data_IF_342862152573
#
_entry.id   IF_342862152573
#
_cell.length_a   1.000
_cell.length_b   1.000
_cell.length_c   1.000
_cell.angle_alpha   90.00
_cell.angle_beta   90.00
_cell.angle_gamma   90.00
#
_symmetry.space_group_name_H-M   'P 1'
#
loop_
_entity.id
_entity.type
_entity.pdbx_description
1 polymer ?
#
# COMPACT_ATOMS: atom_id res chain seq x y z
N UNK A 1 7.45 -2.16 -9.13
CA UNK A 1 6.59 -3.81 -8.96
C UNK A 1 5.41 -3.48 -9.67
N UNK A 2 4.55 -2.38 -9.03
CA UNK A 2 3.15 -2.39 -9.79
C UNK A 2 2.92 -2.45 -10.99
N UNK A 3 3.82 -1.55 -11.81
CA UNK A 3 3.62 -1.60 -13.20
C UNK A 3 3.96 -2.91 -14.23
N UNK A 4 5.15 -3.93 -13.44
CA UNK A 4 5.60 -4.58 -13.99
C UNK A 4 4.41 -5.68 -13.32
N UNK A 5 3.67 -5.94 -12.42
CA UNK A 5 2.04 -6.67 -12.07
C UNK A 5 0.94 -6.00 -12.68
N UNK A 6 0.68 -5.27 -13.09
CA UNK A 6 -0.49 -4.85 -13.75
C UNK A 6 -0.17 -4.80 -15.58
N UNK A 7 0.88 -5.15 -15.90
CA UNK A 7 1.33 -5.44 -17.18
C UNK A 7 1.14 -4.15 -17.95
N UNK A 8 1.36 -2.73 -17.21
CA UNK A 8 1.40 -1.66 -17.45
C UNK A 8 3.21 -1.50 -17.28
N UNK A 9 3.81 -1.05 -18.30
CA UNK A 9 5.47 -0.88 -18.55
C UNK A 9 5.45 0.62 -17.71
N UNK A 10 4.60 1.66 -18.42
CA UNK A 10 4.90 3.09 -18.74
C UNK A 10 4.56 3.56 -17.14
N UNK A 11 3.74 3.01 -16.42
CA UNK A 11 3.27 3.38 -15.30
C UNK A 11 4.32 4.20 -14.55
N UNK A 12 5.87 3.36 -14.26
CA UNK A 12 6.83 4.69 -13.42
C UNK A 12 7.10 5.43 -14.27
N UNK A 13 6.88 5.70 -15.57
CA UNK A 13 7.60 7.16 -16.34
C UNK A 13 6.57 8.36 -16.12
N UNK A 14 5.16 8.41 -15.63
CA UNK A 14 4.64 8.66 -15.43
C UNK A 14 4.71 9.38 -14.36
N UNK A 15 4.39 11.05 -14.36
CA UNK A 15 4.50 11.82 -13.36
C UNK A 15 3.49 11.26 -12.15
N UNK A 16 3.90 11.67 -11.00
CA UNK A 16 3.55 11.17 -9.83
C UNK A 16 1.38 11.06 -9.55
N UNK A 17 1.09 12.63 -10.06
CA UNK A 17 -0.32 12.65 -10.23
C UNK A 17 -1.17 11.86 -11.06
N UNK A 18 -0.55 11.57 -12.30
CA UNK A 18 -0.79 10.81 -13.55
C UNK A 18 -0.91 9.78 -13.30
N UNK A 19 0.68 8.86 -12.25
CA UNK A 19 0.42 7.44 -11.86
C UNK A 19 -0.71 7.11 -10.95
N UNK A 20 -1.02 8.34 -10.07
CA UNK A 20 -2.43 8.31 -9.17
C UNK A 20 -3.49 7.64 -9.56
N UNK A 21 -3.99 8.50 -10.67
CA UNK A 21 -4.85 8.05 -12.15
C UNK A 21 -5.08 7.50 -12.66
N UNK A 22 -3.79 6.57 -13.32
CA UNK A 22 -3.38 5.60 -13.83
C UNK A 22 -3.75 4.08 -12.94
N UNK A 23 -3.25 4.10 -11.64
CA UNK A 23 -3.86 3.32 -10.89
C UNK A 23 -5.13 2.67 -10.17
N UNK A 24 -5.49 4.09 -10.56
CA UNK A 24 -7.37 4.11 -9.71
C UNK A 24 -7.92 3.83 -11.39
N UNK A 25 -7.73 3.26 -12.81
CA UNK A 25 -8.24 2.46 -13.52
C UNK A 25 -7.61 1.16 -13.54
N UNK A 26 -6.91 0.69 -13.03
CA UNK A 26 -6.46 -0.79 -12.88
C UNK A 26 -7.68 -0.85 -11.18
N UNK A 27 -7.92 -0.31 -10.82
CA UNK A 27 -8.93 -0.74 -9.22
C UNK A 27 -8.17 -0.31 -7.99
N UNK A 28 -7.05 0.41 -8.02
CA UNK A 28 -6.12 -0.01 -7.21
C UNK A 28 -5.89 1.57 -6.56
N UNK A 29 -6.14 2.07 -5.12
CA UNK A 29 -5.76 3.19 -4.56
C UNK A 29 -4.53 2.92 -3.97
N UNK A 30 -3.84 3.90 -3.96
CA UNK A 30 -2.74 3.98 -3.07
C UNK A 30 -3.06 5.33 -1.97
N UNK A 31 -2.62 4.94 -0.63
CA UNK A 31 -2.92 6.01 0.41
C UNK A 31 -1.93 5.59 1.71
N UNK A 32 -1.31 6.51 2.27
CA UNK A 32 -0.78 6.14 3.84
C UNK A 32 -1.58 6.36 4.45
N UNK A 33 -1.62 5.19 5.09
CA UNK A 33 -2.11 5.06 6.84
C UNK A 33 -2.03 5.64 8.12
N UNK A 34 -0.55 6.84 7.89
CA UNK A 34 -0.58 7.65 8.90
C UNK A 34 -1.37 8.86 8.29
N UNK A 35 -2.34 9.37 8.88
CA UNK A 35 -2.49 11.17 8.81
C UNK A 35 -1.44 11.95 9.37
N UNK A 36 -0.57 11.48 10.07
CA UNK A 36 0.64 12.82 11.06
C UNK A 36 1.21 11.57 11.56
N UNK A 37 3.21 11.84 11.75
CA UNK A 37 3.72 11.78 12.35
C UNK A 37 5.07 12.07 12.11
N UNK A 38 5.86 12.21 12.97
CA UNK A 38 6.94 12.83 13.08
C UNK A 38 8.01 11.63 12.84
N UNK A 39 8.54 11.81 11.59
CA UNK A 39 9.51 10.94 11.59
C UNK A 39 11.06 11.53 11.12
N UNK A 40 12.02 11.59 11.81
CA UNK A 40 13.67 11.78 11.35
C UNK A 40 14.18 11.05 10.48
N UNK A 41 14.84 11.16 9.31
CA UNK A 41 14.79 10.99 8.55
C UNK A 41 13.68 9.91 7.41
N UNK A 42 14.65 9.01 6.74
CA UNK A 42 13.88 7.44 6.31
C UNK A 42 13.47 6.77 6.75
N UNK A 43 14.10 6.04 8.10
CA UNK A 43 13.78 4.79 8.51
C UNK A 43 12.31 4.93 9.35
N UNK A 44 11.53 3.82 8.97
CA UNK A 44 10.20 3.53 9.88
C UNK A 44 10.43 3.30 11.30
N UNK A 45 12.06 2.96 11.69
CA UNK A 45 11.75 2.54 13.07
C UNK A 45 12.27 4.32 13.80
N UNK A 46 12.18 5.25 13.12
CA UNK A 46 12.31 6.46 13.58
C UNK A 46 11.00 7.14 14.05
N UNK A 47 10.30 6.64 12.91
CA UNK A 47 8.44 7.03 13.58
C UNK A 47 8.33 7.11 15.03
N UNK A 48 7.15 8.65 15.20
CA UNK A 48 6.74 8.81 16.75
C UNK A 48 6.01 9.36 16.60
N UNK A 49 5.06 9.30 17.58
CA UNK A 49 3.80 10.03 17.54
C UNK A 49 3.30 9.80 15.84
N UNK A 50 2.44 8.81 16.07
CA UNK A 50 2.09 8.17 14.82
C UNK A 50 -0.06 8.04 15.08
N UNK A 51 -0.38 9.06 14.05
CA UNK A 51 -1.82 9.57 14.19
C UNK A 51 -2.42 8.48 12.85
N UNK A 52 -2.72 7.17 13.23
CA UNK A 52 -3.52 7.01 12.23
C UNK A 52 -4.69 7.80 11.00
N UNK A 53 -4.62 7.51 9.60
CA UNK A 53 -5.81 7.92 9.03
C UNK A 53 -7.48 7.43 9.59
N UNK A 54 -8.28 8.34 9.04
CA UNK A 54 -9.71 8.34 9.44
C UNK A 54 -10.35 7.17 8.72
N UNK A 55 -10.25 5.74 9.16
CA UNK A 55 -10.90 5.03 8.57
C UNK A 55 -12.03 4.56 8.23
N UNK A 56 -12.58 5.23 8.45
CA UNK A 56 -14.26 5.25 8.67
C UNK A 56 -14.21 5.84 6.97
N UNK A 57 -14.02 7.10 7.24
CA UNK A 57 -13.98 8.19 5.81
C UNK A 57 -13.46 6.72 4.15
N UNK A 58 -13.02 5.57 4.70
CA UNK A 58 -12.78 5.19 3.90
C UNK A 58 -13.71 4.06 3.28
N UNK A 59 -14.98 4.24 3.90
CA UNK A 59 -16.38 3.71 3.30
C UNK A 59 -17.28 4.76 2.26
N UNK A 60 -16.85 6.81 2.80
CA UNK A 60 -17.32 7.13 1.98
C UNK A 60 -16.51 7.52 0.51
N UNK A 61 -15.42 7.58 0.60
CA UNK A 61 -14.92 7.65 -0.70
C UNK A 61 -14.06 6.82 -1.33
N UNK A 62 -14.50 5.36 -0.58
CA UNK A 62 -14.46 4.24 -1.79
C UNK A 62 -15.27 3.17 -1.03
N UNK A 63 -16.33 3.57 -1.68
CA UNK A 63 -17.31 2.72 -1.48
C UNK A 63 -17.23 0.76 -1.83
N UNK A 64 -16.53 1.06 -3.21
CA UNK A 64 -16.16 -0.57 -3.39
C UNK A 64 -14.52 -1.02 -2.77
N UNK A 65 -14.54 -0.26 -1.78
CA UNK A 65 -13.49 -1.35 -1.27
C UNK A 65 -13.49 -2.26 -0.41
N UNK A 66 -12.77 -3.13 -0.95
CA UNK A 66 -12.76 -4.54 -0.38
C UNK A 66 -11.78 -5.07 0.17
N UNK A 67 -10.59 -4.68 -0.42
CA UNK A 67 -9.32 -5.08 0.22
C UNK A 67 -7.97 -4.20 0.70
N UNK A 68 -7.59 -3.92 1.69
CA UNK A 68 -6.20 -2.97 2.13
C UNK A 68 -5.07 -4.14 2.23
N UNK A 69 -4.26 -3.82 1.45
CA UNK A 69 -2.98 -4.50 1.49
C UNK A 69 -1.93 -3.57 1.86
N UNK A 70 -1.35 -4.17 2.90
CA UNK A 70 0.00 -2.80 3.69
C UNK A 70 1.19 -3.41 2.90
N UNK A 71 2.09 -2.59 2.90
CA UNK A 71 3.28 -2.33 2.06
C UNK A 71 4.17 -2.48 3.45
N UNK A 72 4.40 -3.95 3.99
CA UNK A 72 5.44 -4.16 4.52
C UNK A 72 4.62 -4.16 6.12
N UNK A 73 5.81 -4.12 6.94
CA UNK A 73 5.07 -4.85 8.66
C UNK A 73 4.85 -3.65 9.28
N UNK A 74 5.65 -2.91 9.25
CA UNK A 74 5.23 -1.45 9.82
C UNK A 74 3.56 -0.67 9.32
N UNK A 75 2.97 -0.57 8.35
CA UNK A 75 2.06 -0.60 7.90
C UNK A 75 0.75 -1.69 8.46
N UNK A 76 1.55 -3.05 8.18
CA UNK A 76 0.70 -3.49 8.86
C UNK A 76 0.25 -4.13 10.11
N UNK A 77 0.83 -3.17 11.48
CA UNK A 77 0.39 -2.85 12.20
C UNK A 77 -1.49 -2.36 12.86
N UNK A 78 -1.56 -2.01 11.81
CA UNK A 78 -2.85 -1.10 11.72
C UNK A 78 -4.41 -2.56 10.78
N UNK A 79 -3.43 -3.87 10.14
CA UNK A 79 -4.43 -4.64 9.74
C UNK A 79 -5.88 -4.98 10.62
N UNK A 80 -5.28 -5.52 11.69
CA UNK A 80 -6.85 -5.68 13.43
C UNK A 80 -7.34 -4.52 12.85
N UNK A 81 -7.19 -3.36 13.00
CA UNK A 81 -7.94 -2.34 13.23
C UNK A 81 -9.21 -1.96 11.96
N UNK A 82 -8.13 -2.04 11.07
CA UNK A 82 -8.94 -1.91 9.34
C UNK A 82 -9.90 -3.10 8.97
N UNK A 83 -9.01 -3.94 9.85
CA UNK A 83 -10.22 -5.51 9.46
C UNK A 83 -11.52 -5.72 10.52
N UNK A 84 -11.31 -4.98 11.76
CA UNK A 84 -12.07 -4.55 12.58
C UNK A 84 -13.37 -3.71 11.91
N UNK A 85 -13.07 -2.51 10.76
CA UNK A 85 -14.09 -1.63 10.47
C UNK A 85 -14.76 -2.55 9.32
N UNK A 86 -14.40 -3.71 9.11
CA UNK A 86 -15.31 -4.73 8.15
C UNK A 86 -14.31 -5.09 6.69
N UNK A 87 -13.10 -4.54 6.42
CA UNK A 87 -12.41 -5.13 5.22
C UNK A 87 -11.25 -6.20 5.45
N UNK A 88 -11.13 -6.86 4.31
CA UNK A 88 -10.20 -7.92 4.03
C UNK A 88 -8.83 -6.91 4.22
N UNK A 89 -7.94 -7.47 5.25
CA UNK A 89 -6.64 -6.90 5.17
C UNK A 89 -5.44 -8.32 5.08
N UNK A 90 -4.62 -7.54 4.27
CA UNK A 90 -3.37 -7.98 3.64
C UNK A 90 -2.21 -7.38 4.36
N UNK A 91 -1.09 -8.27 4.68
CA UNK A 91 0.24 -7.73 5.05
C UNK A 91 1.14 -8.44 3.92
N UNK A 92 1.48 -7.09 2.66
CA UNK A 92 2.71 -7.26 1.94
C UNK A 92 4.14 -7.41 2.04
N UNK A 93 5.03 -7.95 1.82
CA UNK A 93 6.26 -7.99 2.02
C UNK A 93 6.89 -6.46 1.73
N UNK A 94 7.41 -5.87 2.33
CA UNK A 94 7.91 -4.03 1.97
C UNK A 94 8.61 -3.84 0.75
N UNK A 95 8.41 -3.32 -0.27
CA UNK A 95 8.60 -3.28 -1.58
C UNK A 95 9.75 -2.08 -1.53
N UNK A 96 10.48 -2.13 -0.10
CA UNK A 96 11.84 -0.94 -0.44
C UNK A 96 12.54 -2.38 -0.35
N UNK A 97 13.93 -1.59 -0.82
CA UNK A 97 15.25 -2.22 -1.27
C UNK A 97 15.76 -2.62 -0.16
N UNK A 98 16.07 -2.22 0.86
CA UNK A 98 16.47 -2.11 2.06
C UNK A 98 16.18 -3.51 3.01
N UNK A 99 15.07 -4.07 2.48
CA UNK A 99 14.71 -5.14 3.34
C UNK A 99 14.06 -6.62 2.42
N UNK A 100 14.18 -6.24 1.43
CA UNK A 100 14.38 -7.23 -0.16
C UNK A 100 14.96 -8.76 0.28
N UNK A 101 14.08 -9.85 0.82
CA UNK A 101 14.04 -10.86 1.24
C UNK A 101 14.15 -11.95 0.33
N UNK A 102 12.78 -11.18 -1.03
CA UNK A 102 12.77 -12.19 -1.89
C UNK A 102 13.69 -12.12 -3.07
N UNK A 103 13.61 -12.24 -4.89
CA UNK A 103 14.61 -12.22 -5.45
C UNK A 103 12.78 -11.07 -6.40
N UNK A 104 13.07 -10.01 -7.41
CA UNK A 104 12.35 -9.21 -8.04
C UNK A 104 10.85 -10.48 -8.83
N UNK A 105 11.38 -11.06 -9.06
CA UNK A 105 10.13 -12.24 -9.65
C UNK A 105 9.51 -13.09 -8.60
N UNK A 106 10.04 -13.38 -7.32
CA UNK A 106 8.95 -14.34 -6.23
C UNK A 106 8.45 -12.43 -5.66
N UNK A 107 8.94 -11.76 -5.47
CA UNK A 107 7.79 -10.36 -5.15
C UNK A 107 6.75 -10.61 -6.22
N UNK A 108 7.00 -10.31 -7.68
CA UNK A 108 6.15 -10.01 -8.28
C UNK A 108 5.30 -11.00 -8.49
N UNK A 109 5.59 -12.22 -8.68
CA UNK A 109 4.21 -13.51 -8.06
C UNK A 109 3.54 -13.18 -6.88
N UNK A 110 4.22 -12.68 -5.98
CA UNK A 110 3.32 -13.03 -4.95
C UNK A 110 2.35 -11.52 -5.11
N UNK A 111 3.23 -10.48 -5.46
CA UNK A 111 1.74 -9.58 -5.65
C UNK A 111 0.71 -9.71 -6.76
N UNK A 112 1.74 -10.38 -8.25
CA UNK A 112 0.16 -11.09 -9.01
C UNK A 112 -1.34 -11.69 -8.57
N UNK A 113 -0.69 -12.84 -7.62
CA UNK A 113 -1.75 -14.02 -6.85
C UNK A 113 -2.57 -12.87 -5.81
N UNK A 114 -2.08 -11.60 -5.31
CA UNK A 114 -2.72 -10.76 -4.51
C UNK A 114 -3.59 -10.34 -5.00
N UNK A 115 -3.31 -9.39 -6.66
CA UNK A 115 -4.08 -8.78 -7.66
C UNK A 115 -4.99 -9.41 -8.56
N UNK A 116 -5.21 -10.54 -8.61
CA UNK A 116 -5.78 -11.29 -9.32
C UNK A 116 -7.55 -11.44 -8.15
#
# INVERSE_FOLDING_TARGET
>A
MLGAVLDDPELHALAYDARLERLLTHGIGVWDVLAACHREGSLDSAIRHAKPNDFDALREHAPLLKKVCFNGKTAGRFAEVIGAAGYETLVLPSSSPAKATLSFEQERSFWQEVLS
#
